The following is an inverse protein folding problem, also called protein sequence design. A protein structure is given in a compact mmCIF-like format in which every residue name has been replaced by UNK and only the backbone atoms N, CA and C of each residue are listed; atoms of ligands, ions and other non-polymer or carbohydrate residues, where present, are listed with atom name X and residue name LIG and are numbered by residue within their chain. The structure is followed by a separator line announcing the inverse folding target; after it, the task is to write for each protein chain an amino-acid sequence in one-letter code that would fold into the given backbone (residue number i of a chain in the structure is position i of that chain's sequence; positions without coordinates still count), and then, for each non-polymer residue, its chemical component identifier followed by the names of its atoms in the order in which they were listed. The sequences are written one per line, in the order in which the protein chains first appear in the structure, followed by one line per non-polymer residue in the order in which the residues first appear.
data_IF_411323246758
#
_entry.id   IF_411323246758
#
_cell.length_a   1.000
_cell.length_b   1.000
_cell.length_c   1.000
_cell.angle_alpha   90.00
_cell.angle_beta   90.00
_cell.angle_gamma   90.00
#
_symmetry.space_group_name_H-M   'P 1'
#
loop_
_entity.id
_entity.type
_entity.pdbx_description
1 polymer ?
#
# COMPACT_ATOMS: atom_id res chain seq x y z
N UNK A 1 -8.53 -4.20 -14.36
CA UNK A 1 -8.41 -5.11 -13.60
C UNK A 1 -7.96 -4.39 -12.14
N UNK A 2 -7.38 -3.67 -11.35
CA UNK A 2 -7.37 -3.30 -10.34
C UNK A 2 -9.39 -2.51 -10.28
N UNK A 3 -9.93 -2.00 -10.77
CA UNK A 3 -11.00 -1.71 -10.74
C UNK A 3 -11.64 -2.90 -10.90
N UNK A 4 -12.18 -3.34 -11.76
CA UNK A 4 -13.08 -4.97 -11.69
C UNK A 4 -13.18 -5.38 -10.37
N UNK A 5 -11.62 -5.98 -9.56
CA UNK A 5 -11.78 -6.78 -8.60
C UNK A 5 -12.15 -5.74 -7.01
N UNK A 6 -11.47 -4.96 -7.19
CA UNK A 6 -12.51 -3.38 -6.59
C UNK A 6 -13.90 -3.50 -5.96
N UNK A 7 -14.52 -3.40 -7.39
CA UNK A 7 -15.98 -3.68 -7.82
C UNK A 7 -16.43 -4.91 -7.29
N UNK A 8 -15.70 -6.42 -7.38
CA UNK A 8 -16.09 -7.00 -6.96
C UNK A 8 -16.32 -7.59 -5.34
N UNK A 9 -15.05 -6.93 -5.15
CA UNK A 9 -15.01 -6.92 -3.24
C UNK A 9 -15.76 -6.25 -2.49
N UNK A 10 -16.70 -5.31 -3.39
CA UNK A 10 -17.24 -4.60 -2.30
C UNK A 10 -18.85 -4.87 -1.80
N UNK A 11 -19.75 -4.85 -0.92
CA UNK A 11 -20.72 -5.22 -0.78
C UNK A 11 -21.42 -3.99 -1.91
N UNK A 12 -22.42 -4.62 -2.80
CA UNK A 12 -23.46 -3.91 -3.21
C UNK A 12 -25.03 -4.07 -2.92
N UNK A 13 -26.01 -2.91 -2.68
CA UNK A 13 -27.24 -3.32 -2.41
C UNK A 13 -28.08 -3.83 -4.43
N UNK A 14 -28.71 -4.96 -3.68
CA UNK A 14 -29.20 -5.64 -5.53
C UNK A 14 -28.32 -6.82 -6.01
N UNK A 15 -26.60 -6.98 -5.11
CA UNK A 15 -26.28 -7.96 -5.83
C UNK A 15 -26.02 -8.61 -5.18
N UNK A 16 -26.14 -10.42 -5.29
CA UNK A 16 -25.75 -11.63 -4.44
C UNK A 16 -24.50 -11.34 -3.45
N UNK A 17 -24.42 -11.11 -2.61
CA UNK A 17 -22.91 -11.07 -1.66
C UNK A 17 -21.91 -12.70 -1.74
N UNK A 18 -22.78 -13.54 -2.89
CA UNK A 18 -21.70 -14.83 -2.40
C UNK A 18 -20.57 -15.08 -2.15
N UNK A 19 -19.97 -14.15 -2.80
CA UNK A 19 -18.34 -14.29 -2.88
C UNK A 19 -17.54 -13.31 -1.38
N UNK A 20 -18.26 -12.68 -1.03
CA UNK A 20 -18.26 -12.36 0.60
C UNK A 20 -18.31 -12.98 1.33
N UNK A 21 -19.62 -13.33 1.37
CA UNK A 21 -20.06 -14.47 2.61
C UNK A 21 -19.12 -16.23 2.35
N UNK A 22 -18.67 -16.37 0.97
CA UNK A 22 -17.70 -17.85 1.52
C UNK A 22 -16.72 -18.18 2.09
N UNK A 23 -16.24 -17.31 3.02
CA UNK A 23 -14.95 -17.22 3.72
C UNK A 23 -13.78 -17.68 3.41
N UNK A 24 -13.47 -18.91 3.50
CA UNK A 24 -12.02 -19.37 2.91
C UNK A 24 -11.40 -18.99 1.69
N UNK A 25 -13.22 -19.14 0.71
CA UNK A 25 -12.98 -19.03 -0.49
C UNK A 25 -13.32 -17.80 -0.93
N UNK A 26 -13.38 -16.81 -0.36
CA UNK A 26 -13.29 -15.63 -0.32
C UNK A 26 -11.79 -14.91 -0.59
N UNK A 27 -11.13 -15.28 0.98
CA UNK A 27 -9.80 -14.92 0.75
C UNK A 27 -8.66 -15.69 -0.58
N UNK A 28 -8.89 -16.77 -0.84
CA UNK A 28 -8.58 -16.99 -1.67
C UNK A 28 -8.84 -16.39 -3.34
N UNK A 29 -9.81 -15.89 -3.57
CA UNK A 29 -10.16 -14.78 -4.45
C UNK A 29 -9.32 -14.02 -3.97
N UNK A 30 -9.19 -13.10 -2.66
CA UNK A 30 -8.66 -11.95 -2.28
C UNK A 30 -6.84 -12.48 -2.90
N UNK A 31 -6.43 -13.28 -2.87
CA UNK A 31 -5.32 -13.79 -3.03
C UNK A 31 -4.92 -13.72 -4.46
N UNK A 32 -5.60 -14.72 -4.94
CA UNK A 32 -5.69 -15.02 -6.70
C UNK A 32 -5.79 -13.18 -7.63
N UNK A 33 -7.07 -12.58 -6.93
CA UNK A 33 -6.93 -11.22 -7.17
C UNK A 33 -5.81 -10.30 -7.56
N UNK A 34 -5.37 -10.42 -6.16
CA UNK A 34 -4.02 -9.90 -5.58
C UNK A 34 -2.92 -9.92 -6.72
N UNK A 35 -2.29 -11.42 -6.99
CA UNK A 35 -1.50 -12.02 -7.72
C UNK A 35 -1.66 -11.46 -8.95
N UNK A 36 -2.88 -11.42 -9.40
CA UNK A 36 -2.81 -11.56 -11.06
C UNK A 36 -2.91 -9.46 -10.83
N UNK A 37 -3.36 -8.89 -10.24
CA UNK A 37 -2.93 -7.38 -10.27
C UNK A 37 -1.71 -7.18 -10.41
N UNK A 38 -0.65 -8.00 -9.15
CA UNK A 38 0.63 -6.96 -9.38
C UNK A 38 1.39 -7.88 -10.29
N UNK A 39 1.04 -9.05 -11.11
CA UNK A 39 2.06 -10.29 -12.62
C UNK A 39 1.67 -8.97 -13.67
N UNK A 40 0.34 -8.40 -13.49
CA UNK A 40 -0.10 -6.93 -14.83
C UNK A 40 0.60 -5.88 -14.50
N UNK A 41 1.09 -5.42 -13.02
CA UNK A 41 1.38 -4.24 -13.21
C UNK A 41 3.40 -4.41 -13.21
N UNK A 42 3.51 -5.89 -12.99
CA UNK A 42 5.11 -6.15 -13.05
C UNK A 42 5.46 -6.41 -14.70
N UNK A 43 4.53 -6.65 -15.63
CA UNK A 43 4.43 -7.11 -17.22
C UNK A 43 4.60 -5.80 -17.37
N UNK A 44 3.64 -4.47 -17.14
CA UNK A 44 3.43 -3.24 -17.91
C UNK A 44 5.09 -2.48 -17.81
N UNK A 45 5.54 -2.87 -16.21
CA UNK A 45 6.86 -2.30 -16.30
C UNK A 45 7.70 -3.32 -17.32
N UNK A 46 7.64 -4.33 -17.13
CA UNK A 46 8.67 -4.66 -18.43
C UNK A 46 8.82 -4.31 -19.13
N UNK A 47 7.47 -4.35 -20.09
CA UNK A 47 7.12 -4.05 -21.24
C UNK A 47 7.59 -2.28 -21.71
N UNK A 48 7.54 -1.67 -20.50
CA UNK A 48 7.49 -0.24 -20.63
C UNK A 48 8.97 0.60 -20.39
N UNK A 49 9.68 -0.52 -20.62
CA UNK A 49 11.32 -0.13 -19.68
C UNK A 49 11.45 1.20 -20.49
N UNK A 50 11.51 1.37 -21.45
CA UNK A 50 11.92 2.89 -22.63
C UNK A 50 11.20 4.17 -21.93
N UNK A 51 10.18 3.76 -22.07
CA UNK A 51 9.21 4.91 -21.58
C UNK A 51 9.19 5.52 -19.95
N UNK A 52 9.54 4.51 -18.86
CA UNK A 52 9.94 4.63 -17.62
C UNK A 52 11.08 5.00 -17.66
N UNK A 53 10.77 6.39 -17.46
CA UNK A 53 12.04 7.73 -16.58
C UNK A 53 12.50 7.20 -15.50
N UNK A 54 13.62 6.38 -15.59
CA UNK A 54 14.81 5.75 -14.75
C UNK A 54 15.66 6.84 -15.20
N UNK A 55 15.68 7.32 -13.61
CA UNK A 55 16.64 8.69 -13.70
C UNK A 55 18.16 8.72 -12.94
N UNK A 56 18.63 7.01 -13.47
CA UNK A 56 19.54 6.24 -13.35
C UNK A 56 19.73 5.46 -14.32
N UNK A 57 19.67 5.82 -15.82
CA UNK A 57 20.88 5.44 -17.35
C UNK A 57 21.52 5.62 -17.03
N UNK A 58 22.25 6.75 -16.11
CA UNK A 58 23.52 7.20 -16.28
C UNK A 58 24.55 6.17 -15.86
N UNK A 59 24.41 5.58 -14.53
CA UNK A 59 24.85 4.78 -14.12
C UNK A 59 25.68 3.65 -14.83
N UNK A 60 24.73 3.12 -16.03
CA UNK A 60 24.37 1.98 -16.95
C UNK A 60 25.17 2.50 -18.08
N UNK A 61 24.63 3.89 -18.76
CA UNK A 61 25.13 4.58 -19.92
C UNK A 61 26.71 4.98 -19.66
N UNK A 62 27.25 5.03 -18.41
CA UNK A 62 28.45 5.61 -17.46
C UNK A 62 28.95 4.35 -17.89
N UNK A 63 29.11 3.06 -17.48
CA UNK A 63 29.46 1.68 -17.43
C UNK A 63 29.33 1.16 -19.29
N UNK A 64 28.85 1.31 -20.28
CA UNK A 64 28.84 1.54 -21.40
C UNK A 64 30.07 2.63 -22.19
N UNK A 65 30.26 3.72 -21.93
CA UNK A 65 30.89 4.69 -22.34
C UNK A 65 32.47 4.41 -22.22
N UNK A 66 32.36 3.79 -20.50
CA UNK A 66 33.52 3.26 -20.47
C UNK A 66 34.00 2.07 -20.45
N UNK A 67 33.72 1.36 -21.70
CA UNK A 67 34.27 0.46 -22.84
C UNK A 67 33.73 -0.78 -22.74
N UNK A 68 33.19 -1.01 -20.77
CA UNK A 68 32.73 -2.38 -20.55
C UNK A 68 32.32 -3.33 -21.69
N UNK A 69 32.50 -4.12 -22.68
CA UNK A 69 31.74 -4.38 -23.70
C UNK A 69 30.71 -5.30 -23.62
N UNK A 70 30.91 -6.45 -22.67
CA UNK A 70 29.90 -7.20 -22.45
C UNK A 70 29.20 -6.84 -21.01
N UNK A 71 28.20 -6.43 -20.85
CA UNK A 71 27.05 -6.07 -19.92
C UNK A 71 26.50 -7.20 -19.21
N UNK A 72 26.58 -8.49 -20.31
CA UNK A 72 26.04 -9.66 -19.59
C UNK A 72 26.21 -10.43 -18.42
N UNK A 73 27.08 -9.96 -17.85
CA UNK A 73 27.45 -10.60 -16.77
C UNK A 73 27.08 -9.47 -15.43
N UNK A 74 26.83 -7.86 -16.22
CA UNK A 74 26.65 -7.08 -15.06
C UNK A 74 24.84 -6.85 -14.32
N UNK A 75 24.08 -8.00 -14.93
CA UNK A 75 22.72 -7.99 -14.12
C UNK A 75 21.66 -7.09 -14.34
N UNK A 76 21.01 -7.72 -14.60
CA UNK A 76 18.96 -7.27 -15.22
C UNK A 76 18.91 -6.02 -15.78
N UNK A 77 18.92 -6.44 -17.04
CA UNK A 77 18.23 -5.19 -18.52
C UNK A 77 16.34 -4.60 -17.41
N UNK A 78 16.19 -4.54 -16.42
CA UNK A 78 14.43 -4.52 -15.77
C UNK A 78 14.51 -3.72 -14.55
N UNK A 79 14.10 -2.29 -14.94
CA UNK A 79 14.14 -1.89 -13.93
C UNK A 79 12.93 -1.73 -12.98
N UNK A 80 12.94 -1.45 -11.42
CA UNK A 80 11.77 -1.50 -10.75
C UNK A 80 11.28 -0.28 -10.31
N UNK A 81 10.53 0.59 -10.78
CA UNK A 81 10.60 1.94 -10.19
C UNK A 81 9.95 2.08 -8.74
N UNK A 82 10.46 3.20 -8.18
CA UNK A 82 9.83 3.64 -6.83
C UNK A 82 8.36 3.13 -6.71
N UNK A 83 7.61 3.70 -7.18
CA UNK A 83 6.06 3.43 -7.45
C UNK A 83 5.66 2.10 -7.27
N UNK A 84 6.34 0.71 -7.57
CA UNK A 84 6.35 -0.04 -7.14
C UNK A 84 6.09 -0.03 -5.58
N UNK A 85 4.94 -0.42 -5.05
CA UNK A 85 4.86 -0.83 -3.67
C UNK A 85 5.52 -2.25 -3.17
N UNK A 86 5.85 -1.79 -1.89
CA UNK A 86 6.87 -3.18 -1.54
C UNK A 86 8.21 -3.24 -1.82
N UNK A 87 8.60 -2.94 -3.15
CA UNK A 87 10.19 -2.79 -3.50
C UNK A 87 10.96 -1.99 -2.96
N UNK A 88 12.25 -2.57 -3.02
CA UNK A 88 13.52 -1.73 -1.92
C UNK A 88 13.72 -0.16 -2.32
N UNK A 89 12.82 0.22 -4.04
CA UNK A 89 13.22 1.30 -3.61
C UNK A 89 11.65 2.05 -3.42
N UNK A 90 10.91 1.67 -3.45
CA UNK A 90 9.87 2.40 -2.56
C UNK A 90 10.53 2.53 -0.85
N UNK A 91 10.55 1.08 -0.23
CA UNK A 91 11.17 1.49 0.91
C UNK A 91 12.17 2.77 0.94
N UNK A 92 12.83 2.41 0.23
CA UNK A 92 14.37 3.81 0.29
C UNK A 92 13.77 5.25 0.10
N UNK A 93 12.54 5.61 -1.00
CA UNK A 93 11.84 6.74 -0.51
C UNK A 93 11.46 6.96 0.52
N UNK A 94 10.30 6.17 0.85
CA UNK A 94 9.90 6.52 2.03
C UNK A 94 11.00 7.10 3.45
N UNK A 95 12.10 6.11 2.99
CA UNK A 95 12.80 6.56 4.16
C UNK A 95 13.53 8.31 4.02
N UNK A 96 13.94 8.13 2.68
CA UNK A 96 14.82 9.62 2.38
C UNK A 96 13.43 11.03 2.72
N UNK A 97 12.37 10.30 2.18
CA UNK A 97 11.14 11.26 2.79
C UNK A 97 10.96 11.88 4.03
N UNK A 98 10.92 10.85 4.87
CA UNK A 98 10.89 10.93 6.40
C UNK A 98 12.53 11.73 7.15
N UNK A 99 13.63 10.96 6.11
CA UNK A 99 14.66 11.65 7.02
C UNK A 99 15.02 13.14 6.44
N UNK A 100 14.36 13.63 5.27
CA UNK A 100 14.17 14.79 4.80
C UNK A 100 13.07 15.98 5.61
N UNK A 101 11.91 15.59 6.09
CA UNK A 101 10.89 15.65 6.87
C UNK A 101 11.17 16.39 8.48
N UNK A 102 12.53 15.27 9.16
CA UNK A 102 13.01 15.41 10.47
C UNK A 102 14.09 16.39 10.22
N UNK A 103 14.96 16.71 9.32
CA UNK A 103 15.85 17.63 8.81
C UNK A 103 15.07 18.76 8.41
N UNK A 104 13.85 19.24 8.19
CA UNK A 104 13.27 20.44 7.87
C UNK A 104 12.06 21.02 9.37
N UNK A 105 11.85 20.05 10.01
CA UNK A 105 10.46 20.08 11.41
C UNK A 105 11.46 19.62 12.74
N UNK A 106 12.62 18.71 12.55
CA UNK A 106 13.59 18.61 13.59
C UNK A 106 12.84 16.71 13.80
N UNK A 107 13.36 16.49 14.50
CA UNK A 107 13.12 15.17 15.34
C UNK A 107 11.80 15.00 15.88
N UNK A 108 10.97 13.87 15.71
CA UNK A 108 9.45 13.36 16.25
C UNK A 108 9.43 13.39 17.79
N UNK A 109 8.65 14.23 18.50
CA UNK A 109 8.51 13.82 19.62
C UNK A 109 8.04 13.03 20.21
N UNK A 110 6.95 12.16 19.62
CA UNK A 110 5.84 11.22 20.00
C UNK A 110 6.26 9.89 19.03
N UNK A 111 6.30 8.90 18.84
CA UNK A 111 6.05 8.10 18.25
C UNK A 111 4.57 6.99 18.77
N UNK A 112 3.27 7.49 18.02
CA UNK A 112 2.26 6.66 18.32
C UNK A 112 2.00 5.54 17.12
N UNK A 113 1.71 4.51 18.02
CA UNK A 113 0.85 3.08 17.46
C UNK A 113 -0.69 2.63 17.86
N UNK A 114 -1.07 2.89 16.61
CA UNK A 114 -2.29 2.08 16.83
C UNK A 114 -2.48 0.59 16.26
N UNK A 115 -3.17 -0.16 17.29
CA UNK A 115 -3.22 -1.58 16.94
C UNK A 115 -4.81 -1.59 16.92
N UNK A 116 -5.14 -3.04 15.43
CA UNK A 116 -6.23 -2.99 15.42
C UNK A 116 -6.70 -4.10 16.25
N UNK A 117 -8.37 -4.12 17.06
CA UNK A 117 -8.96 -4.94 17.73
C UNK A 117 -9.78 -5.86 16.88
N UNK A 118 -9.82 -6.99 16.76
CA UNK A 118 -10.80 -7.73 15.94
C UNK A 118 -11.96 -7.94 16.93
N UNK A 119 -11.89 -7.78 18.28
CA UNK A 119 -13.22 -7.66 19.41
C UNK A 119 -14.29 -6.24 19.16
N UNK A 120 -14.18 -5.16 18.49
CA UNK A 120 -14.40 -4.32 18.15
C UNK A 120 -16.09 -4.27 18.46
N UNK A 121 -16.93 -3.66 18.37
CA UNK A 121 -17.98 -4.02 18.23
C UNK A 121 -18.64 -3.46 16.97
N UNK A 122 -18.30 -2.36 16.09
CA UNK A 122 -18.52 -2.41 15.01
C UNK A 122 -18.11 -3.61 13.72
N UNK A 123 -17.10 -4.64 14.26
CA UNK A 123 -16.69 -6.04 13.70
C UNK A 123 -17.71 -6.47 13.73
N UNK A 124 -17.65 -7.16 15.19
CA UNK A 124 -18.89 -8.05 15.77
C UNK A 124 -19.77 -7.97 15.37
N UNK A 125 -20.56 -6.66 15.90
CA UNK A 125 -21.61 -6.63 14.89
C UNK A 125 -22.17 -6.79 13.24
N UNK A 126 -20.92 -6.46 12.54
CA UNK A 126 -21.52 -7.11 11.25
C UNK A 126 -21.56 -8.74 11.18
N UNK A 127 -20.26 -8.81 11.67
CA UNK A 127 -20.07 -10.36 11.58
C UNK A 127 -21.14 -11.50 12.13
N UNK A 128 -21.75 -10.82 13.35
CA UNK A 128 -22.94 -11.42 14.10
C UNK A 128 -23.98 -11.62 12.65
N UNK A 129 -24.35 -10.29 12.38
CA UNK A 129 -25.67 -10.34 11.06
C UNK A 129 -25.15 -12.01 9.92
N UNK A 130 -24.49 -12.28 9.89
CA UNK A 130 -23.83 -12.94 8.68
C UNK A 130 -23.24 -14.50 9.08
N UNK A 131 -23.09 -14.55 10.70
CA UNK A 131 -22.35 -15.87 11.25
C UNK A 131 -21.48 -16.24 10.48
N UNK A 132 -20.32 -14.83 10.47
CA UNK A 132 -19.58 -15.18 9.75
C UNK A 132 -18.13 -14.55 10.90
N UNK A 133 -16.61 -15.80 10.93
CA UNK A 133 -15.38 -14.89 11.83
C UNK A 133 -14.87 -14.06 11.43
N UNK A 134 -14.53 -13.43 12.26
CA UNK A 134 -13.21 -11.95 12.03
C UNK A 134 -12.61 -12.81 10.86
N UNK A 135 -11.81 -13.92 10.92
CA UNK A 135 -11.27 -14.57 10.10
C UNK A 135 -11.61 -14.33 8.59
N UNK A 136 -12.99 -14.82 8.64
CA UNK A 136 -13.35 -14.63 6.63
C UNK A 136 -13.35 -13.69 5.99
N UNK A 137 -13.59 -12.49 6.98
CA UNK A 137 -13.74 -10.98 6.45
C UNK A 137 -12.77 -9.91 7.03
N UNK A 138 -11.31 -10.42 6.88
CA UNK A 138 -10.33 -9.61 7.01
C UNK A 138 -10.05 -7.98 6.57
N UNK A 139 -11.13 -8.03 5.27
CA UNK A 139 -11.51 -6.54 4.59
C UNK A 139 -12.25 -5.55 5.49
N UNK A 140 -13.27 -5.93 6.94
CA UNK A 140 -14.08 -5.60 7.17
C UNK A 140 -13.20 -4.73 8.46
N UNK A 141 -12.10 -5.89 9.27
CA UNK A 141 -11.14 -5.29 10.20
C UNK A 141 -10.24 -4.10 9.60
N UNK A 142 -9.84 -4.34 8.46
CA UNK A 142 -8.64 -3.65 7.64
C UNK A 142 -9.84 -2.17 7.29
N UNK A 143 -10.47 -2.03 7.03
CA UNK A 143 -11.49 -0.78 6.95
C UNK A 143 -11.77 -0.12 8.42
N UNK A 144 -12.45 -0.83 8.75
CA UNK A 144 -12.64 -0.40 10.67
C UNK A 144 -11.12 0.37 11.11
N UNK A 145 -10.20 -0.39 10.79
CA UNK A 145 -9.36 0.25 11.15
C UNK A 145 -8.72 1.73 10.80
N UNK A 146 -9.01 1.34 9.66
CA UNK A 146 -8.78 2.54 8.61
C UNK A 146 -9.40 3.86 9.16
N UNK A 147 -10.51 3.72 8.76
CA UNK A 147 -11.58 4.69 9.65
C UNK A 147 -10.91 5.04 11.10
N UNK A 148 -11.23 4.01 11.89
CA UNK A 148 -10.15 4.70 13.38
C UNK A 148 -9.05 5.30 13.42
N UNK A 149 -8.06 5.07 12.64
CA UNK A 149 -6.70 5.77 12.10
C UNK A 149 -7.09 6.96 11.74
N UNK A 150 -7.98 7.67 10.81
CA UNK A 150 -8.10 8.36 10.46
C UNK A 150 -8.89 9.52 11.27
N UNK A 151 -9.85 8.50 11.91
CA UNK A 151 -10.46 9.93 12.98
C UNK A 151 -9.46 10.54 14.33
N UNK A 152 -8.83 9.33 14.65
CA UNK A 152 -7.37 9.58 15.36
C UNK A 152 -6.58 10.69 14.56
N UNK A 153 -5.58 10.69 13.06
CA UNK A 153 -5.35 11.28 12.77
C UNK A 153 -6.16 12.55 12.82
N UNK A 154 -7.17 12.83 12.41
CA UNK A 154 -7.95 14.44 12.27
C UNK A 154 -8.21 14.58 13.69
N UNK A 155 -8.42 13.77 14.47
CA UNK A 155 -8.33 14.39 16.56
C UNK A 155 -7.24 15.17 16.51
N UNK A 156 -5.80 14.16 16.63
CA UNK A 156 -4.48 14.71 16.83
C UNK A 156 -4.01 16.16 15.89
N UNK A 157 -4.56 16.06 14.69
CA UNK A 157 -4.55 17.15 13.79
C UNK A 157 -5.31 18.98 14.32
N UNK A 158 -6.50 18.54 14.12
CA UNK A 158 -7.28 19.45 14.69
C UNK A 158 -7.96 19.65 15.60
N UNK A 159 -7.77 18.98 16.70
CA UNK A 159 -7.71 18.98 18.21
C UNK A 159 -6.01 19.94 18.97
N UNK A 160 -6.22 20.39 19.45
CA UNK A 160 -5.53 21.16 20.87
C UNK A 160 -4.42 20.56 21.81
N UNK A 161 -4.88 19.23 21.29
CA UNK A 161 -4.52 17.60 22.21
C UNK A 161 -3.32 17.99 22.55
N UNK A 162 -2.12 18.48 21.17
CA UNK A 162 -1.07 17.76 21.15
C UNK A 162 -0.03 19.28 21.49
N UNK A 163 -0.64 20.80 21.39
CA UNK A 163 -0.47 22.04 21.29
C UNK A 163 -0.48 22.09 19.78
N UNK A 164 0.26 23.12 19.57
CA UNK A 164 0.30 23.79 17.92
C UNK A 164 1.32 22.77 17.09
N UNK A 165 0.64 22.84 15.75
CA UNK A 165 1.16 21.04 14.92
C UNK A 165 2.11 22.14 13.68
N UNK A 166 3.07 22.32 13.62
CA UNK A 166 4.26 22.68 12.98
C UNK A 166 4.34 21.92 11.74
N UNK A 167 3.72 20.76 11.11
CA UNK A 167 3.79 19.89 10.40
C UNK A 167 2.57 18.71 10.22
N UNK A 168 1.04 19.18 9.93
CA UNK A 168 0.12 18.49 9.91
C UNK A 168 -0.35 18.08 8.35
N UNK A 169 -0.05 18.55 7.07
CA UNK A 169 0.02 17.05 6.10
C UNK A 169 0.70 16.40 6.07
N UNK A 170 0.09 15.23 6.59
CA UNK A 170 0.76 14.06 5.81
C UNK A 170 -0.12 13.63 4.95
N UNK A 171 0.32 13.32 3.34
CA UNK A 171 -0.12 12.61 2.40
C UNK A 171 -1.32 12.77 2.22
N UNK A 172 -2.09 13.65 0.83
CA UNK A 172 -2.87 13.08 -0.22
C UNK A 172 -2.83 12.26 -0.88
#
# INVERSE_FOLDING_TARGET
MREFFAFRIQERFGESPIILMSGRLFQQFLVDAYTMIESNRLRYIWLNQKNLRSEHYDKIVDAVAKGKGDLSEQGKRIYIPSSFTGGKRYMMQHYLDAMATCKYYGYPDFFITITCNPKWPEITRYLQKHDLKTEDRPDICCRVFKMKLDNLVDYLMTGTVLGEINSGKCLK
#
